data_IF_479592590814
#
_entry.id   IF_479592590814
#
_cell.length_a   1.000
_cell.length_b   1.000
_cell.length_c   1.000
_cell.angle_alpha   90.00
_cell.angle_beta   90.00
_cell.angle_gamma   90.00
#
_symmetry.space_group_name_H-M   'P 1'
#
loop_
_entity.id
_entity.type
_entity.pdbx_description
1 polymer ?
#
# COMPACT_ATOMS: atom_id res chain seq x y z
N UNK A 1 18.68 -12.95 17.16
CA UNK A 1 17.91 -12.71 17.31
C UNK A 1 16.91 -12.22 15.66
N UNK A 2 15.64 -13.40 15.96
CA UNK A 2 14.64 -13.54 14.97
C UNK A 2 13.99 -12.07 14.70
N UNK A 3 14.01 -12.11 13.42
CA UNK A 3 13.39 -11.05 12.38
C UNK A 3 11.98 -11.45 12.55
N UNK A 4 11.28 -10.89 12.80
CA UNK A 4 9.73 -11.05 13.21
C UNK A 4 8.60 -10.50 11.73
N UNK A 5 9.17 -10.39 10.86
CA UNK A 5 8.40 -10.17 9.52
C UNK A 5 8.21 -12.21 9.17
N UNK A 6 7.32 -12.46 9.76
CA UNK A 6 7.03 -14.04 9.35
C UNK A 6 5.76 -14.09 8.09
N UNK A 7 5.22 -12.94 8.13
CA UNK A 7 4.36 -12.57 6.18
C UNK A 7 5.30 -12.19 5.31
N UNK A 8 5.27 -13.21 4.68
CA UNK A 8 5.76 -13.24 2.95
C UNK A 8 5.41 -12.39 2.40
N UNK A 9 3.92 -12.03 2.45
CA UNK A 9 2.97 -10.75 1.28
C UNK A 9 2.72 -9.59 2.63
N UNK A 10 2.83 -8.34 1.71
CA UNK A 10 2.45 -7.27 2.08
C UNK A 10 1.37 -7.19 2.64
N UNK A 11 -0.32 -8.15 1.74
CA UNK A 11 -1.84 -8.28 1.93
C UNK A 11 -1.94 -8.71 3.20
N UNK A 12 -1.01 -9.56 4.27
CA UNK A 12 -1.23 -9.79 5.31
C UNK A 12 -0.23 -8.56 6.28
N UNK A 13 0.45 -8.17 6.23
CA UNK A 13 0.94 -6.90 6.92
C UNK A 13 -0.28 -6.30 8.09
N UNK A 14 0.11 -6.11 9.51
CA UNK A 14 -0.90 -5.16 10.09
C UNK A 14 0.35 -4.01 9.82
N UNK A 15 -0.99 -2.76 10.75
CA UNK A 15 -0.23 -1.21 10.60
C UNK A 15 0.70 -1.20 10.85
N UNK A 16 1.19 -2.00 12.07
CA UNK A 16 3.18 -1.51 12.82
C UNK A 16 4.05 -2.17 11.46
N UNK A 17 4.04 -2.96 11.23
CA UNK A 17 4.69 -3.81 9.60
C UNK A 17 4.34 -2.63 9.00
N UNK A 18 3.15 -2.24 8.09
CA UNK A 18 3.19 -0.74 7.33
C UNK A 18 3.97 0.45 7.86
N UNK A 19 3.83 0.50 8.82
CA UNK A 19 4.66 1.40 9.88
C UNK A 19 6.18 1.73 9.36
N UNK A 20 6.94 0.30 9.60
CA UNK A 20 7.96 -0.31 9.84
C UNK A 20 8.46 -0.21 8.88
N UNK A 21 8.19 -0.70 7.75
CA UNK A 21 8.54 -0.60 6.06
C UNK A 21 8.45 0.91 5.85
N UNK A 22 7.09 1.55 5.73
CA UNK A 22 7.27 3.28 5.63
C UNK A 22 8.49 4.17 6.22
N UNK A 23 8.56 3.71 7.83
CA UNK A 23 10.30 4.15 8.31
C UNK A 23 11.62 3.60 7.79
N UNK A 24 11.53 2.32 6.52
CA UNK A 24 12.62 2.12 6.58
C UNK A 24 13.00 2.50 4.68
N UNK A 25 11.87 3.02 4.22
CA UNK A 25 12.27 3.38 2.68
C UNK A 25 12.53 4.97 2.95
N UNK A 26 12.72 5.94 4.07
CA UNK A 26 12.11 7.27 4.01
C UNK A 26 13.88 7.62 4.80
N UNK A 27 14.40 9.13 4.31
CA UNK A 27 15.76 9.28 5.66
C UNK A 27 15.44 9.11 6.57
N UNK A 28 16.88 9.08 7.34
CA UNK A 28 16.58 8.92 8.45
C UNK A 28 16.04 10.25 9.82
N UNK A 29 16.04 11.60 9.26
CA UNK A 29 15.25 12.31 9.57
C UNK A 29 13.38 12.74 9.91
N UNK A 30 13.25 11.65 8.83
CA UNK A 30 11.73 11.30 8.86
C UNK A 30 11.28 10.00 9.00
N UNK A 31 11.96 9.24 9.93
CA UNK A 31 11.49 7.76 10.40
C UNK A 31 10.57 7.80 11.57
N UNK A 32 9.53 8.81 11.60
CA UNK A 32 8.23 8.92 12.36
C UNK A 32 7.78 9.08 11.13
N UNK A 33 7.65 9.21 9.93
CA UNK A 33 6.13 9.67 9.34
C UNK A 33 5.44 8.06 9.02
N UNK A 34 6.22 6.89 8.93
CA UNK A 34 5.36 5.58 9.41
C UNK A 34 4.02 5.28 10.27
N UNK A 35 4.27 6.06 11.52
CA UNK A 35 3.77 6.39 12.61
C UNK A 35 2.14 6.97 11.90
N UNK A 36 2.34 7.41 11.00
CA UNK A 36 0.54 8.04 10.39
C UNK A 36 -0.02 6.62 9.99
N UNK A 37 0.55 6.09 9.61
CA UNK A 37 0.33 5.05 9.10
C UNK A 37 -0.66 3.74 10.35
N UNK A 38 0.59 4.14 11.15
CA UNK A 38 -0.19 3.14 12.34
C UNK A 38 -1.21 3.74 13.25
N UNK A 39 -1.23 5.39 13.51
CA UNK A 39 -2.41 5.95 14.08
C UNK A 39 -3.52 5.86 12.84
N UNK A 40 -3.56 6.16 11.96
CA UNK A 40 -4.55 5.43 10.89
C UNK A 40 -5.23 4.52 10.78
N UNK A 41 -4.61 3.62 11.34
CA UNK A 41 -4.58 1.60 11.03
C UNK A 41 -4.68 1.34 9.91
N UNK A 42 -3.41 1.99 8.93
CA UNK A 42 -3.41 1.40 7.64
C UNK A 42 -3.09 0.10 7.52
N UNK A 43 -3.65 -0.89 7.34
CA UNK A 43 -2.76 -2.18 6.95
C UNK A 43 -2.37 -2.09 5.48
N UNK A 44 -1.52 -3.39 5.43
CA UNK A 44 -1.09 -3.72 4.11
C UNK A 44 -1.90 -3.82 2.97
N UNK A 45 -2.77 -4.52 3.37
CA UNK A 45 -4.14 -4.72 2.21
C UNK A 45 -4.54 -3.53 1.45
N UNK A 46 -4.36 -2.31 2.22
CA UNK A 46 -4.86 -0.83 1.83
C UNK A 46 -3.82 -0.31 0.63
N UNK A 47 -2.22 -0.94 0.82
CA UNK A 47 -1.45 0.08 0.24
C UNK A 47 -1.75 0.18 -1.39
N UNK A 48 -2.28 -1.03 -1.95
CA UNK A 48 -2.51 -0.89 -3.31
C UNK A 48 -3.12 0.65 -3.58
N UNK A 49 -3.99 0.56 -2.73
CA UNK A 49 -5.71 1.76 -3.38
C UNK A 49 -4.74 3.34 -2.46
N UNK A 50 -3.75 3.53 -1.67
CA UNK A 50 -3.37 4.12 -1.24
C UNK A 50 -2.91 5.58 -2.61
N UNK A 51 -3.64 7.13 -2.55
CA UNK A 51 -3.22 8.31 -3.64
C UNK A 51 -2.24 8.89 -2.68
N UNK A 52 -1.18 9.71 -3.80
CA UNK A 52 -1.17 10.99 -2.92
C UNK A 52 -1.90 12.08 -2.58
N UNK A 53 -3.60 12.20 -2.68
CA UNK A 53 -4.31 12.87 -1.78
C UNK A 53 -4.68 12.15 -0.54
N UNK A 54 -4.99 10.94 -0.66
CA UNK A 54 -5.08 10.02 0.82
C UNK A 54 -3.77 10.13 1.54
N UNK A 55 -2.39 10.20 1.19
CA UNK A 55 -1.18 10.60 1.83
C UNK A 55 -1.54 12.12 2.67
N UNK A 56 -2.06 13.20 1.58
CA UNK A 56 -2.20 14.48 2.04
C UNK A 56 -3.31 14.54 3.21
N UNK A 57 -4.22 13.64 3.22
CA UNK A 57 -5.55 13.49 4.02
C UNK A 57 -4.72 13.16 5.39
N UNK A 58 -4.06 12.22 5.27
CA UNK A 58 -3.41 11.47 7.01
C UNK A 58 -2.47 12.69 7.61
N UNK A 59 -2.09 13.08 6.75
CA UNK A 59 -0.94 14.24 7.35
C UNK A 59 0.55 14.70 6.74
N UNK A 60 0.19 13.34 5.40
CA UNK A 60 1.83 13.83 4.78
C UNK A 60 1.86 15.21 3.81
N UNK A 61 2.08 16.33 4.32
CA UNK A 61 2.22 17.28 3.60
C UNK A 61 3.13 17.72 2.48
N UNK A 62 3.91 16.59 2.80
CA UNK A 62 5.71 17.35 1.59
C UNK A 62 5.30 16.38 0.50
N UNK A 63 5.44 16.92 -0.57
CA UNK A 63 4.63 16.45 -1.70
C UNK A 63 5.94 15.48 -2.01
N UNK A 64 7.35 15.85 -1.98
CA UNK A 64 8.66 14.94 -2.36
C UNK A 64 8.30 13.59 -1.98
N UNK A 65 7.75 13.94 -0.29
CA UNK A 65 7.63 12.62 0.66
C UNK A 65 6.81 11.61 0.21
N UNK A 66 5.84 12.24 0.10
CA UNK A 66 4.38 11.45 -0.78
C UNK A 66 4.89 10.81 -1.91
N UNK A 67 5.65 11.17 -2.69
CA UNK A 67 6.14 10.70 -4.24
C UNK A 67 6.83 9.60 -3.82
N UNK A 68 7.85 9.77 -2.53
CA UNK A 68 8.67 8.45 -2.14
C UNK A 68 7.95 7.70 -1.95
N UNK A 69 7.28 7.74 -1.05
CA UNK A 69 6.39 6.90 -0.36
C UNK A 69 4.94 5.76 -1.62
N UNK A 70 4.67 6.62 -2.14
CA UNK A 70 4.36 6.07 -3.57
C UNK A 70 5.28 5.09 -4.52
N UNK A 71 6.11 5.53 -4.51
CA UNK A 71 7.15 5.10 -5.17
C UNK A 71 7.80 3.27 -4.12
N UNK A 72 7.58 3.77 -2.96
CA UNK A 72 8.17 2.37 -2.16
C UNK A 72 7.06 1.28 -2.36
N UNK A 73 5.79 1.89 -2.08
CA UNK A 73 4.36 0.78 -2.13
C UNK A 73 4.21 0.34 -3.72
N UNK A 74 4.71 0.96 -4.92
CA UNK A 74 4.65 0.52 -6.16
C UNK A 74 5.64 -0.35 -6.54
N UNK A 75 7.19 -0.34 -5.73
CA UNK A 75 7.92 -1.19 -5.53
C UNK A 75 7.86 -2.56 -4.89
N UNK A 76 7.28 -2.43 -3.77
CA UNK A 76 6.80 -3.24 -2.84
C UNK A 76 5.64 -4.49 -3.40
N UNK A 77 4.84 -3.75 -3.94
CA UNK A 77 3.57 -4.41 -5.13
C UNK A 77 4.55 -4.86 -6.17
N UNK A 78 5.56 -4.66 -6.89
CA UNK A 78 6.03 -5.06 -7.91
C UNK A 78 6.73 -6.50 -7.45
N UNK A 79 8.05 -6.07 -6.78
CA UNK A 79 8.22 -7.30 -5.97
C UNK A 79 7.53 -8.37 -5.39
N UNK A 80 6.58 -8.47 -4.57
CA UNK A 80 5.48 -9.60 -4.15
C UNK A 80 5.34 -10.15 -5.59
N UNK A 81 4.21 -9.51 -6.85
CA UNK A 81 3.90 -10.77 -8.07
C UNK A 81 5.06 -10.80 -8.86
N UNK A 82 6.51 -10.31 -8.73
CA UNK A 82 7.59 -11.13 -9.14
C UNK A 82 7.95 -12.07 -8.66
N UNK A 83 7.50 -12.34 -7.32
CA UNK A 83 8.07 -13.75 -6.47
C UNK A 83 6.47 -14.47 -6.49
N UNK A 84 5.33 -13.65 -6.48
CA UNK A 84 4.35 -14.38 -6.30
C UNK A 84 2.97 -13.82 -7.44
N UNK A 85 3.32 -15.07 -8.69
CA UNK A 85 2.67 -14.06 -9.97
C UNK A 85 1.17 -14.70 -9.92
N UNK A 86 0.54 -13.61 -10.42
CA UNK A 86 -0.76 -14.18 -10.18
C UNK A 86 -1.48 -15.21 -11.03
N UNK A 87 -2.20 -16.29 -10.38
CA UNK A 87 -2.46 -17.45 -11.04
C UNK A 87 -3.55 -17.55 -12.35
N UNK A 88 -4.36 -16.37 -11.98
CA UNK A 88 -5.09 -15.87 -13.09
C UNK A 88 -5.79 -14.62 -12.98
N UNK A 89 -6.31 -14.37 -14.13
CA UNK A 89 -7.19 -12.87 -13.48
C UNK A 89 -8.21 -12.51 -12.86
N UNK A 90 -8.78 -13.63 -12.67
CA UNK A 90 -9.78 -13.74 -11.44
C UNK A 90 -9.06 -14.10 -9.96
N UNK A 91 -7.76 -14.38 -9.67
CA UNK A 91 -7.34 -14.18 -8.52
C UNK A 91 -7.12 -12.94 -7.59
N UNK A 92 -7.80 -13.02 -6.47
CA UNK A 92 -8.51 -12.15 -5.32
C UNK A 92 -7.80 -11.27 -5.08
N UNK A 93 -6.28 -11.75 -4.67
CA UNK A 93 -5.11 -10.65 -4.49
C UNK A 93 -4.34 -9.58 -5.49
N UNK A 94 -4.90 -10.51 -6.82
CA UNK A 94 -4.29 -10.04 -8.28
C UNK A 94 -5.48 -8.16 -8.47
N UNK A 95 -6.71 -8.91 -8.12
CA UNK A 95 -7.98 -7.98 -8.92
C UNK A 95 -7.90 -6.77 -7.61
N UNK A 96 -7.40 -6.78 -6.29
CA UNK A 96 -7.42 -6.01 -5.87
C UNK A 96 -6.82 -4.49 -6.06
N UNK A 97 -5.28 -5.05 -7.08
CA UNK A 97 -4.22 -4.30 -7.88
C UNK A 97 -4.58 -3.62 -9.25
N UNK A 98 -5.41 -4.42 -9.66
CA UNK A 98 -6.43 -4.19 -10.79
C UNK A 98 -7.73 -3.63 -11.06
N UNK A 99 -8.22 -3.76 -9.85
CA UNK A 99 -9.46 -3.12 -10.36
C UNK A 99 -9.64 -1.48 -11.00
N UNK A 100 -9.60 -1.23 -12.03
CA UNK A 100 -10.12 -0.46 -12.61
C UNK A 100 -11.91 -0.42 -12.03
N UNK A 101 -12.30 1.48 -11.93
CA UNK A 101 -13.40 1.74 -11.39
C UNK A 101 -14.30 1.39 -12.66
N UNK A 102 -15.25 0.17 -12.42
CA UNK A 102 -16.30 -0.26 -13.65
C UNK A 102 -17.99 0.15 -12.72
N UNK A 103 -17.36 1.47 -11.56
CA UNK A 103 -19.10 1.38 -11.23
C UNK A 103 -19.45 3.63 -11.94
N UNK A 104 -20.32 2.86 -13.14
CA UNK A 104 -21.25 3.72 -13.06
C UNK A 104 -22.42 3.40 -14.80
N UNK A 105 -23.06 2.72 -13.92
CA UNK A 105 -24.76 3.34 -14.49
C UNK A 105 -25.00 2.19 -15.75
N UNK A 106 -25.18 0.62 -14.71
CA UNK A 106 -26.71 0.36 -15.33
C UNK A 106 -27.84 1.15 -15.00
N UNK A 107 -28.19 1.99 -16.21
CA UNK A 107 -29.67 2.08 -16.32
C UNK A 107 -30.42 1.93 -17.68
N UNK A 108 -31.63 1.23 -17.33
CA UNK A 108 -32.38 0.26 -18.43
C UNK A 108 -32.57 1.37 -19.68
N UNK A 109 -32.34 0.64 -20.46
CA UNK A 109 -33.17 1.00 -21.72
C UNK A 109 -34.83 0.85 -21.77
N UNK A 110 -35.52 1.89 -22.28
CA UNK A 110 -36.84 1.35 -22.85
C UNK A 110 -36.83 0.85 -23.70
#
# INVERSE_FOLDING_TARGET
MASPISNDSFLQWDAAQVSTYINSILPHEQRRIGNVFLDNNVDGSLLPFITTEHLKEIGIISLKTRLVIKKGISDLIAAHYSKYPPKSYNDPDYKLNHATLATTTQRCNP
#
